data_IF_488263223020
#
_entry.id   IF_488263223020
#
_cell.length_a   1.000
_cell.length_b   1.000
_cell.length_c   1.000
_cell.angle_alpha   90.00
_cell.angle_beta   90.00
_cell.angle_gamma   90.00
#
_symmetry.space_group_name_H-M   'P 1'
#
loop_
_entity.id
_entity.type
_entity.pdbx_description
1 polymer ?
#
# COMPACT_ATOMS: atom_id res chain seq x y z
N UNK A 1 17.17 14.55 25.75
CA UNK A 1 16.86 13.13 26.14
C UNK A 1 17.44 11.60 25.88
N UNK A 2 18.11 10.56 26.67
CA UNK A 2 18.61 9.26 26.05
C UNK A 2 17.82 8.40 26.24
N UNK A 3 18.04 7.58 25.16
CA UNK A 3 17.28 5.85 25.18
C UNK A 3 18.37 5.21 25.07
N UNK A 4 18.60 4.19 25.55
CA UNK A 4 19.91 2.90 25.60
C UNK A 4 20.79 3.62 25.14
N UNK A 5 21.56 4.69 25.96
CA UNK A 5 22.81 5.58 25.91
C UNK A 5 22.61 6.72 24.72
N UNK A 6 21.88 6.10 23.86
CA UNK A 6 21.60 7.36 22.05
C UNK A 6 20.97 8.52 22.47
N UNK A 7 22.15 9.45 22.32
CA UNK A 7 21.49 11.10 22.44
C UNK A 7 20.40 11.42 21.37
N UNK A 8 19.37 11.43 21.94
CA UNK A 8 17.79 12.12 21.14
C UNK A 8 17.77 13.70 21.33
N UNK A 9 17.92 13.62 20.01
CA UNK A 9 18.38 15.39 19.88
C UNK A 9 16.68 16.25 20.26
N UNK A 10 16.68 17.31 20.94
CA UNK A 10 15.21 17.62 21.45
C UNK A 10 14.68 18.91 20.01
N UNK A 11 14.05 18.14 19.41
CA UNK A 11 13.83 18.46 17.65
C UNK A 11 12.74 17.63 17.25
N UNK A 12 12.03 18.49 16.04
CA UNK A 12 10.47 17.97 15.93
C UNK A 12 10.98 17.34 13.89
N UNK A 13 9.73 16.50 13.83
CA UNK A 13 9.98 16.13 12.01
C UNK A 13 8.88 17.16 11.65
N UNK A 14 8.74 17.77 10.60
CA UNK A 14 7.50 18.22 9.71
C UNK A 14 6.86 17.71 8.74
N UNK A 15 5.96 17.04 8.90
CA UNK A 15 5.06 16.12 8.26
C UNK A 15 4.05 16.70 7.36
N UNK A 16 3.35 16.49 6.72
CA UNK A 16 2.17 17.33 5.55
C UNK A 16 0.85 16.34 5.68
N UNK A 17 0.31 17.09 5.13
CA UNK A 17 -1.21 16.51 4.45
C UNK A 17 -1.11 15.43 3.05
N UNK A 18 -1.50 14.92 3.22
CA UNK A 18 -1.34 14.07 1.71
C UNK A 18 -3.36 13.21 1.43
N UNK A 19 -3.16 12.34 0.49
CA UNK A 19 -3.97 11.53 0.28
C UNK A 19 -3.83 10.38 0.12
N UNK A 20 -4.33 8.89 1.25
CA UNK A 20 -4.13 7.66 0.94
C UNK A 20 -5.03 7.24 0.52
N UNK A 21 -4.83 6.00 -0.37
CA UNK A 21 -5.98 4.99 -0.19
C UNK A 21 -5.26 3.33 0.34
N UNK A 22 -5.70 2.52 0.86
CA UNK A 22 -5.64 2.06 1.49
C UNK A 22 -6.80 0.43 1.18
N UNK A 23 -6.00 -0.53 0.43
CA UNK A 23 -6.29 -1.39 -0.03
C UNK A 23 -5.92 -2.95 0.50
N UNK A 24 -6.60 -4.09 0.29
CA UNK A 24 -6.38 -5.42 0.78
C UNK A 24 -6.07 -5.91 -0.52
N UNK A 25 -4.70 -6.48 -0.92
CA UNK A 25 -4.72 -7.91 -2.00
C UNK A 25 -4.93 -9.38 -1.32
N UNK A 26 -5.20 -9.67 -1.87
CA UNK A 26 -5.66 -11.56 -1.37
C UNK A 26 -5.29 -12.19 -2.73
N UNK A 27 -4.40 -13.68 -2.47
CA UNK A 27 -4.23 -14.75 -3.12
C UNK A 27 -3.80 -15.71 -2.87
N UNK A 28 -3.70 -16.73 -3.52
CA UNK A 28 -4.24 -18.20 -3.43
C UNK A 28 -2.90 -18.15 -2.30
N UNK A 29 -1.71 -17.84 -1.85
CA UNK A 29 -0.47 -18.23 -0.61
C UNK A 29 0.09 -17.03 -0.78
N UNK A 30 0.72 -16.65 0.32
CA UNK A 30 1.75 -15.69 0.71
C UNK A 30 2.82 -15.65 -0.45
N UNK A 31 2.91 -16.42 -1.05
CA UNK A 31 4.03 -16.08 -2.36
C UNK A 31 3.62 -15.35 -3.08
N UNK A 32 2.30 -14.91 -3.50
CA UNK A 32 1.67 -14.57 -4.51
C UNK A 32 0.91 -13.16 -3.75
N UNK A 33 0.63 -13.09 -2.94
CA UNK A 33 0.74 -11.86 -1.57
C UNK A 33 1.78 -10.88 -2.18
N UNK A 34 2.71 -11.67 -1.56
CA UNK A 34 4.11 -10.94 -1.41
C UNK A 34 4.32 -9.91 -2.89
N UNK A 35 4.33 -11.22 -4.07
CA UNK A 35 4.94 -10.41 -5.38
C UNK A 35 3.72 -9.45 -5.96
N UNK A 36 2.67 -10.01 -5.62
CA UNK A 36 1.48 -8.56 -6.03
C UNK A 36 2.08 -7.42 -5.34
N UNK A 37 2.20 -7.25 -4.21
CA UNK A 37 2.04 -6.39 -3.20
C UNK A 37 3.35 -5.73 -3.79
N UNK A 38 4.62 -5.82 -3.85
CA UNK A 38 5.84 -5.52 -4.09
C UNK A 38 5.47 -4.97 -5.62
N UNK A 39 5.09 -5.56 -6.53
CA UNK A 39 4.26 -4.62 -7.49
C UNK A 39 3.73 -3.38 -8.17
N UNK A 40 2.67 -3.65 -6.93
CA UNK A 40 1.72 -2.46 -6.70
C UNK A 40 2.36 -1.21 -5.69
N UNK A 41 3.44 -1.25 -5.01
CA UNK A 41 4.08 -0.18 -4.63
C UNK A 41 5.67 -0.09 -4.70
N UNK A 42 6.12 -0.74 -5.83
CA UNK A 42 7.18 -0.22 -6.43
C UNK A 42 7.10 0.93 -7.31
N UNK A 43 8.34 1.57 -7.83
CA UNK A 43 8.56 2.52 -8.14
C UNK A 43 7.82 3.88 -7.33
N UNK A 44 7.82 3.87 -6.40
CA UNK A 44 6.78 4.91 -5.35
C UNK A 44 7.48 5.48 -4.12
N UNK A 45 8.26 5.63 -4.39
CA UNK A 45 9.32 6.43 -2.66
C UNK A 45 9.07 7.62 -2.44
N UNK A 46 9.14 8.67 -3.44
CA UNK A 46 8.71 9.87 -3.51
C UNK A 46 7.74 10.57 -4.21
N UNK A 47 6.74 11.57 -4.17
CA UNK A 47 6.50 12.03 -5.41
C UNK A 47 6.99 12.88 -5.78
N UNK A 48 7.88 13.48 -5.11
CA UNK A 48 9.32 14.47 -6.13
C UNK A 48 9.30 13.84 -7.53
N UNK A 49 9.75 12.42 -7.85
CA UNK A 49 10.17 11.87 -8.91
C UNK A 49 9.18 10.50 -9.26
N UNK A 50 8.59 10.25 -8.58
CA UNK A 50 7.63 8.82 -8.45
C UNK A 50 6.06 8.98 -8.84
N UNK A 51 5.50 8.81 -9.25
CA UNK A 51 3.88 8.98 -9.53
C UNK A 51 3.20 9.65 -8.39
N UNK A 52 3.59 8.43 -7.41
CA UNK A 52 2.61 8.11 -6.13
C UNK A 52 4.26 8.04 -4.61
N UNK A 53 3.58 7.95 -3.53
CA UNK A 53 4.15 7.21 -2.48
C UNK A 53 3.73 5.98 -1.76
N UNK A 54 3.91 4.49 -2.18
CA UNK A 54 3.39 3.60 -1.89
C UNK A 54 3.87 2.55 -0.54
N UNK A 55 3.29 1.91 -0.05
CA UNK A 55 4.13 0.49 0.59
C UNK A 55 3.11 -0.75 0.75
N UNK A 56 3.87 -1.38 1.30
CA UNK A 56 3.03 -2.43 2.00
C UNK A 56 2.65 -2.14 4.02
N UNK A 57 1.35 -2.18 4.30
CA UNK A 57 1.47 -2.16 5.38
C UNK A 57 1.44 -3.04 6.12
N UNK A 58 0.73 -4.51 5.80
CA UNK A 58 0.53 -5.37 6.40
C UNK A 58 0.39 -6.81 5.91
N UNK A 59 0.85 -7.89 6.59
CA UNK A 59 0.50 -9.03 5.73
C UNK A 59 -0.56 -9.60 6.86
N UNK A 60 -1.81 -9.89 6.28
CA UNK A 60 -3.00 -11.17 6.62
C UNK A 60 -3.28 -12.18 6.47
N UNK A 61 -3.42 -13.10 7.83
CA UNK A 61 -3.97 -14.74 7.67
C UNK A 61 -5.41 -14.50 7.06
N UNK A 62 -5.70 -15.93 6.48
CA UNK A 62 -7.04 -15.42 5.99
C UNK A 62 -8.64 -15.63 6.62
N UNK A 63 -8.43 -15.77 8.12
CA UNK A 63 -9.42 -16.04 8.98
C UNK A 63 -9.72 -14.61 9.58
N UNK A 64 -8.94 -13.60 8.82
CA UNK A 64 -9.61 -11.99 8.50
C UNK A 64 -9.81 -11.32 7.55
N UNK A 65 -9.20 -12.08 6.50
CA UNK A 65 -9.84 -11.13 4.99
C UNK A 65 -11.18 -11.54 4.41
N UNK A 66 -11.64 -11.43 3.63
CA UNK A 66 -12.77 -11.37 3.26
C UNK A 66 -13.19 -12.75 2.10
N UNK A 67 -12.36 -12.65 1.76
CA UNK A 67 -12.54 -14.42 0.94
C UNK A 67 -12.02 -15.70 1.59
N UNK A 68 -11.50 -15.77 2.70
CA UNK A 68 -10.53 -16.79 3.53
C UNK A 68 -8.98 -17.16 2.66
N UNK A 69 -8.56 -16.13 2.06
CA UNK A 69 -7.26 -16.21 1.63
C UNK A 69 -6.37 -15.32 2.33
N UNK A 70 -5.13 -15.53 2.31
CA UNK A 70 -3.95 -15.03 3.24
C UNK A 70 -3.92 -13.34 2.14
N UNK A 71 -3.57 -12.22 2.10
CA UNK A 71 -3.36 -10.96 2.03
C UNK A 71 -2.76 -9.91 2.86
N UNK A 72 -2.01 -9.11 2.15
CA UNK A 72 -1.56 -8.27 2.02
C UNK A 72 -2.18 -6.57 1.97
N UNK A 73 -1.98 -6.25 2.48
CA UNK A 73 -2.61 -4.72 3.10
C UNK A 73 -1.13 -3.49 2.49
N UNK A 74 -2.28 -2.92 1.55
CA UNK A 74 -0.90 -1.86 0.87
C UNK A 74 -1.61 -0.34 0.73
N UNK A 75 -0.60 0.52 1.16
CA UNK A 75 -1.40 1.70 0.97
C UNK A 75 -0.58 2.88 -0.44
N UNK A 76 -1.66 3.49 -0.92
CA UNK A 76 -1.05 4.25 -2.21
C UNK A 76 -1.50 6.37 -1.55
N UNK A 77 -0.35 6.75 -1.70
CA UNK A 77 -0.30 8.11 -1.17
C UNK A 77 0.23 9.42 -2.65
N UNK A 78 -0.91 9.85 -2.70
CA UNK A 78 -0.88 10.95 -3.82
C UNK A 78 -1.54 12.12 -3.61
N UNK A 79 -1.51 13.30 -4.55
CA UNK A 79 -2.55 14.46 -4.32
C UNK A 79 -4.14 13.58 -4.85
N UNK A 80 -5.29 14.15 -3.91
CA UNK A 80 -7.10 13.92 -4.24
C UNK A 80 -7.15 13.76 -5.29
N UNK A 81 -6.97 14.72 -6.82
CA UNK A 81 -6.96 14.77 -7.73
C UNK A 81 -6.19 13.58 -8.94
N UNK A 82 -5.69 12.99 -8.07
CA UNK A 82 -4.20 11.58 -8.88
C UNK A 82 -5.16 10.29 -8.20
N UNK A 83 -5.68 10.34 -7.43
CA UNK A 83 -6.02 9.19 -6.49
C UNK A 83 -6.84 7.68 -7.61
N UNK A 84 -7.51 8.54 -7.82
CA UNK A 84 -8.45 7.33 -9.33
C UNK A 84 -7.20 6.85 -10.01
N UNK A 85 -6.46 7.69 -10.88
CA UNK A 85 -5.49 7.30 -11.61
C UNK A 85 -4.35 6.47 -10.82
N UNK A 86 -3.80 6.68 -10.00
CA UNK A 86 -3.16 6.01 -9.55
C UNK A 86 -3.73 4.13 -9.31
N UNK A 87 -4.73 4.35 -8.80
CA UNK A 87 -5.63 2.78 -8.31
C UNK A 87 -5.51 2.43 -10.15
N UNK A 88 -6.14 2.99 -10.50
CA UNK A 88 -6.15 2.16 -11.63
C UNK A 88 -5.19 1.80 -12.47
N UNK A 89 -4.01 2.47 -12.29
CA UNK A 89 -2.36 2.08 -12.83
C UNK A 89 -1.99 1.05 -12.19
N UNK A 90 -1.96 1.02 -10.83
CA UNK A 90 -1.16 0.21 -10.35
C UNK A 90 -2.39 -1.33 -9.58
N UNK A 91 -3.48 -1.07 -9.55
CA UNK A 91 -4.13 -2.46 -9.67
C UNK A 91 -4.59 -3.23 -10.61
N UNK A 92 -4.53 -2.36 -11.85
CA UNK A 92 -5.07 -2.63 -13.19
C UNK A 92 -3.76 -3.35 -13.93
N UNK A 93 -2.67 -2.41 -13.47
CA UNK A 93 -1.48 -3.03 -14.13
C UNK A 93 -0.43 -4.17 -13.38
N UNK A 94 -0.30 -3.90 -11.78
CA UNK A 94 0.11 -4.77 -10.72
C UNK A 94 -0.78 -6.10 -10.35
N UNK A 95 -2.12 -5.57 -9.87
CA UNK A 95 -2.61 -6.70 -9.18
C UNK A 95 -3.04 -7.34 -10.14
N UNK A 96 -4.66 -7.26 -11.31
CA UNK A 96 -5.22 -8.23 -11.92
C UNK A 96 -4.30 -8.80 -13.04
N UNK A 97 -3.16 -8.11 -13.19
CA UNK A 97 -2.09 -8.96 -14.27
C UNK A 97 -1.38 -10.33 -13.38
N UNK A 98 -1.52 -9.98 -12.00
CA UNK A 98 -0.89 -10.57 -11.01
C UNK A 98 -1.77 -12.11 -10.88
N UNK A 99 -1.08 -13.55 -10.53
CA UNK A 99 -1.79 -14.60 -10.53
C UNK A 99 -2.62 -14.76 -9.32
N UNK A 100 -3.96 -14.97 -9.31
CA UNK A 100 -4.87 -15.72 -8.28
C UNK A 100 -5.45 -14.76 -7.76
N UNK A 101 -4.85 -13.31 -7.92
CA UNK A 101 -5.03 -11.94 -6.85
C UNK A 101 -7.09 -11.51 -6.71
N UNK A 102 -7.43 -11.25 -6.02
CA UNK A 102 -8.30 -10.48 -5.76
C UNK A 102 -8.32 -9.25 -4.79
N UNK A 103 -9.00 -7.68 -4.95
CA UNK A 103 -8.65 -6.74 -4.38
C UNK A 103 -9.85 -6.41 -3.65
N UNK A 104 -9.54 -5.79 -2.03
CA UNK A 104 -10.64 -4.79 -1.59
C UNK A 104 -10.42 -4.12 -1.23
N UNK A 105 -11.01 -3.00 -0.78
CA UNK A 105 -11.07 -1.98 0.18
C UNK A 105 -11.19 -2.30 1.43
N UNK A 106 -10.12 -1.23 1.97
CA UNK A 106 -9.46 -1.54 3.07
C UNK A 106 -9.51 -0.15 3.82
N UNK A 107 -10.09 1.28 3.73
CA UNK A 107 -9.93 2.42 3.77
C UNK A 107 -10.46 2.51 5.15
N UNK A 108 -11.23 2.09 5.69
CA UNK A 108 -12.52 2.16 7.10
C UNK A 108 -13.35 2.62 6.59
N UNK A 109 -14.34 3.20 7.81
CA UNK A 109 -15.63 3.86 7.82
C UNK A 109 -14.93 5.65 7.80
N UNK A 110 -16.22 6.09 7.00
CA UNK A 110 -16.02 7.75 6.79
C UNK A 110 -14.53 8.21 5.37
N UNK A 111 -14.23 6.97 4.33
CA UNK A 111 -13.63 7.40 3.86
C UNK A 111 -14.75 8.27 2.55
N UNK A 112 -14.11 9.04 1.46
CA UNK A 112 -14.30 9.48 0.40
C UNK A 112 -14.21 8.23 -0.70
N UNK A 113 -15.09 8.04 -1.92
CA UNK A 113 -14.23 6.72 -2.02
C UNK A 113 -14.71 7.20 -4.01
N UNK A 114 -13.49 6.56 -4.56
CA UNK A 114 -13.44 6.35 -6.40
C UNK A 114 -13.69 5.47 -6.97
N UNK A 115 -14.85 4.92 -7.46
CA UNK A 115 -14.66 4.22 -9.01
C UNK A 115 -13.81 2.92 -9.49
N UNK A 116 -12.96 3.07 -8.67
CA UNK A 116 -11.85 2.01 -9.60
C UNK A 116 -12.52 0.48 -10.08
N UNK A 117 -13.28 -0.31 -9.05
CA UNK A 117 -13.61 -1.46 -9.84
C UNK A 117 -14.83 -1.58 -10.47
N UNK A 118 -15.61 -0.35 -10.86
CA UNK A 118 -16.44 0.30 -11.58
C UNK A 118 -16.19 0.51 -13.19
N UNK A 119 -14.51 1.19 -13.12
CA UNK A 119 -13.78 1.29 -14.16
C UNK A 119 -13.08 0.34 -15.00
N UNK A 120 -12.72 -0.65 -13.87
CA UNK A 120 -11.46 -1.97 -14.34
C UNK A 120 -12.92 -2.80 -14.92
N UNK A 121 -14.23 -2.75 -14.22
CA UNK A 121 -14.93 -4.08 -15.05
C UNK A 121 -14.64 -4.05 -16.98
N UNK A 122 -14.49 -2.66 -17.35
CA UNK A 122 -14.28 -2.90 -18.68
C UNK A 122 -13.48 -3.63 -19.28
N UNK A 123 -12.40 -4.08 -19.04
CA UNK A 123 -11.27 -5.13 -19.18
C UNK A 123 -12.05 -6.11 -19.79
N UNK A 124 -12.89 -6.27 -19.07
CA UNK A 124 -13.87 -7.82 -19.58
C UNK A 124 -14.72 -7.61 -20.73
N UNK A 125 -14.59 -6.87 -21.02
CA UNK A 125 -15.65 -6.25 -22.60
C UNK A 125 -16.47 -7.10 -22.79
N UNK A 126 -17.73 -6.33 -21.40
CA UNK A 126 -19.08 -6.70 -21.49
C UNK A 126 -19.38 -8.05 -21.22
N UNK A 127 -18.06 -9.01 -20.83
CA UNK A 127 -18.43 -10.13 -20.05
C UNK A 127 -18.08 -10.39 -18.16
N UNK A 128 -17.89 -9.19 -17.84
CA UNK A 128 -17.98 -8.73 -16.28
C UNK A 128 -19.08 -8.85 -15.53
N UNK A 129 -18.99 -9.44 -14.71
CA UNK A 129 -20.33 -9.91 -13.98
C UNK A 129 -20.39 -9.09 -12.06
N UNK A 130 -21.70 -8.41 -11.77
CA UNK A 130 -21.39 -7.72 -10.24
C UNK A 130 -21.61 -9.68 -9.66
N UNK A 131 -20.76 -9.35 -8.59
CA UNK A 131 -20.95 -10.39 -7.49
C UNK A 131 -21.01 -9.74 -5.99
N UNK A 132 -21.17 -10.51 -5.30
CA UNK A 132 -20.99 -10.24 -3.73
C UNK A 132 -19.98 -11.49 -3.23
N UNK A 133 -18.89 -10.60 -2.24
CA UNK A 133 -17.82 -11.51 -1.46
C UNK A 133 -18.20 -11.09 -0.61
N UNK A 134 -18.46 -11.97 1.04
CA UNK A 134 -18.66 -11.27 1.98
C UNK A 134 -19.53 -10.07 2.74
N UNK A 135 -20.76 -10.18 1.77
CA UNK A 135 -21.59 -8.92 1.45
C UNK A 135 -20.94 -7.29 0.80
N UNK A 136 -19.68 -7.66 0.12
CA UNK A 136 -19.01 -6.76 -0.50
C UNK A 136 -19.67 -6.91 -1.98
N UNK A 137 -19.36 -5.43 -2.66
CA UNK A 137 -19.84 -5.62 -3.89
C UNK A 137 -18.80 -5.51 -5.04
N UNK A 138 -19.02 -6.82 -5.29
CA UNK A 138 -17.68 -6.63 -6.41
C UNK A 138 -18.25 -7.00 -7.94
N UNK A 139 -17.33 -6.95 -8.74
CA UNK A 139 -17.02 -7.40 -10.42
C UNK A 139 -15.89 -8.39 -10.40
N UNK A 140 -16.89 -9.43 -11.16
CA UNK A 140 -15.92 -10.55 -11.31
C UNK A 140 -15.82 -10.25 -12.83
N UNK A 141 -14.45 -10.13 -13.63
CA UNK A 141 -13.70 -9.84 -14.93
C UNK A 141 -13.36 -10.95 -15.16
N UNK A 142 -13.86 -11.39 -16.36
CA UNK A 142 -13.31 -12.98 -16.59
C UNK A 142 -11.66 -12.05 -17.68
N UNK A 143 -10.96 -13.15 -17.28
CA UNK A 143 -9.34 -13.36 -17.53
C UNK A 143 -8.80 -14.77 -18.04
N UNK A 144 -7.51 -14.49 -18.25
CA UNK A 144 -7.31 -15.73 -18.81
C UNK A 144 -7.17 -17.26 -17.54
N UNK A 145 -7.12 -16.78 -16.68
CA UNK A 145 -7.05 -17.52 -15.19
C UNK A 145 -8.10 -17.85 -14.47
N UNK A 146 -9.01 -17.42 -14.90
CA UNK A 146 -10.81 -17.20 -14.83
C UNK A 146 -11.24 -15.87 -14.33
N UNK A 147 -11.10 -15.26 -13.20
CA UNK A 147 -11.68 -14.10 -12.80
C UNK A 147 -11.04 -13.52 -12.24
N UNK A 148 -10.66 -12.32 -11.91
CA UNK A 148 -10.71 -11.32 -11.19
C UNK A 148 -11.24 -10.45 -10.67
N UNK A 149 -11.43 -10.32 -9.10
CA UNK A 149 -12.29 -10.05 -8.48
C UNK A 149 -11.51 -8.83 -7.73
N UNK A 150 -12.72 -7.64 -8.10
CA UNK A 150 -12.45 -6.14 -7.43
C UNK A 150 -13.38 -5.72 -7.16
N UNK A 151 -13.09 -4.83 -5.70
CA UNK A 151 -14.60 -4.69 -5.07
C UNK A 151 -15.25 -3.24 -5.88
N UNK A 152 -16.01 -2.81 -5.55
CA UNK A 152 -16.62 -1.36 -6.73
C UNK A 152 -16.21 -0.32 -6.80
N UNK A 153 -16.15 -0.11 -5.33
CA UNK A 153 -15.68 1.25 -4.90
C UNK A 153 -14.45 1.43 -4.12
N UNK A 154 -13.27 1.82 -4.25
CA UNK A 154 -11.90 2.57 -3.16
C UNK A 154 -12.00 3.29 -2.20
N UNK A 155 -11.77 3.37 -0.52
CA UNK A 155 -11.97 4.52 -0.39
C UNK A 155 -10.73 5.01 0.03
N UNK A 156 -10.25 6.46 0.47
CA UNK A 156 -9.56 7.10 0.35
C UNK A 156 -9.66 8.30 1.28
N UNK A 157 -8.70 8.82 2.51
CA UNK A 157 -8.59 9.74 3.44
C UNK A 157 -7.62 10.72 3.70
N UNK A 158 -7.27 11.65 4.27
CA UNK A 158 -6.32 12.41 4.29
C UNK A 158 -5.52 11.78 5.84
N UNK A 159 -4.47 11.64 5.40
CA UNK A 159 -3.38 11.05 6.01
C UNK A 159 -2.25 12.39 6.55
N UNK A 160 -1.49 12.20 7.15
CA UNK A 160 0.20 12.47 7.42
C UNK A 160 1.30 11.74 6.66
N UNK A 161 2.14 12.20 5.15
CA UNK A 161 3.24 11.85 5.55
C UNK A 161 3.88 12.86 5.51
N UNK A 162 5.68 12.15 5.50
CA UNK A 162 6.91 13.01 5.79
C UNK A 162 7.12 12.73 7.09
N UNK A 163 6.22 12.25 7.95
CA UNK A 163 7.14 11.68 9.31
C UNK A 163 8.21 10.87 9.26
N UNK A 164 9.27 11.40 10.06
CA UNK A 164 10.92 10.93 9.79
C UNK A 164 11.71 11.13 11.15
N UNK A 165 12.78 10.28 10.92
CA UNK A 165 13.77 10.52 11.48
C UNK A 165 15.33 10.03 11.13
N UNK A 166 16.42 10.55 11.89
CA UNK A 166 17.80 10.59 11.48
C UNK A 166 18.62 9.38 12.43
N UNK A 167 19.15 8.66 11.69
CA UNK A 167 20.06 8.01 12.47
C UNK A 167 21.60 7.81 11.86
N UNK A 168 22.06 8.52 13.27
CA UNK A 168 23.62 8.76 12.98
C UNK A 168 24.52 8.01 13.88
N UNK A 169 24.95 6.90 12.86
CA UNK A 169 26.20 6.15 13.60
C UNK A 169 27.75 6.11 13.25
N UNK A 170 28.45 5.30 13.99
CA UNK A 170 29.80 5.79 13.73
C UNK A 170 30.42 5.16 12.24
N UNK A 171 29.51 4.04 11.83
CA UNK A 171 30.15 3.95 10.35
C UNK A 171 28.52 3.37 9.62
N UNK A 172 28.80 2.86 8.64
CA UNK A 172 27.66 2.38 7.66
C UNK A 172 26.87 1.39 8.33
N UNK A 173 27.89 0.05 8.42
CA UNK A 173 26.95 -0.96 8.67
C UNK A 173 26.36 -1.03 10.22
N UNK A 174 26.40 0.08 11.18
CA UNK A 174 26.30 0.16 12.17
C UNK A 174 24.90 1.01 12.22
N UNK A 175 24.41 2.04 11.30
CA UNK A 175 23.73 3.10 10.92
C UNK A 175 22.62 2.18 10.26
N UNK A 176 22.94 1.39 9.21
CA UNK A 176 22.20 0.55 8.62
C UNK A 176 20.99 -0.45 9.31
N UNK A 177 22.14 -1.59 10.09
CA UNK A 177 21.58 -2.17 11.07
C UNK A 177 20.39 -2.18 12.08
N UNK A 178 20.95 -0.56 12.31
CA UNK A 178 19.74 0.21 13.22
C UNK A 178 18.87 0.57 12.47
N UNK A 179 18.64 1.06 11.06
CA UNK A 179 17.48 1.23 10.28
C UNK A 179 16.78 0.17 9.72
N UNK A 180 17.24 -1.21 9.85
CA UNK A 180 16.63 -2.29 9.31
C UNK A 180 15.81 -2.32 10.36
N UNK A 181 16.56 -2.47 11.78
CA UNK A 181 16.08 -3.15 13.38
C UNK A 181 14.40 -1.97 13.43
N UNK A 182 14.87 -0.33 13.37
CA UNK A 182 13.63 0.35 13.14
C UNK A 182 12.76 -0.13 12.07
N UNK A 183 12.79 -0.20 10.75
CA UNK A 183 11.92 -0.56 9.99
C UNK A 183 11.42 -1.88 10.60
N UNK A 184 11.93 -3.08 10.94
CA UNK A 184 11.23 -4.12 11.06
C UNK A 184 10.18 -4.12 12.43
N UNK A 185 10.66 -2.89 13.41
CA UNK A 185 9.88 -2.39 14.04
C UNK A 185 8.25 -1.48 13.33
N UNK A 186 8.59 -0.68 12.40
CA UNK A 186 7.08 0.39 11.99
C UNK A 186 6.80 -0.87 11.44
N UNK A 187 7.22 -1.74 10.74
CA UNK A 187 6.23 -2.80 9.76
C UNK A 187 5.17 -3.42 10.61
N UNK A 188 4.89 -3.63 11.93
CA UNK A 188 4.04 -4.40 12.64
C UNK A 188 2.93 -2.73 13.17
N UNK A 189 3.28 -1.76 13.06
CA UNK A 189 2.25 -0.72 13.53
C UNK A 189 1.48 -0.40 12.30
N UNK A 190 0.24 -0.48 12.60
CA UNK A 190 -1.52 -0.55 11.64
C UNK A 190 -1.28 1.04 11.36
N UNK A 191 -1.63 0.99 10.30
CA UNK A 191 -2.01 2.11 9.05
C UNK A 191 -0.60 2.70 8.99
N UNK A 192 1.08 2.36 9.06
CA UNK A 192 2.05 2.93 8.59
C UNK A 192 2.84 2.31 7.58
N UNK A 193 3.13 2.75 6.96
CA UNK A 193 4.25 2.60 5.63
C UNK A 193 5.31 2.85 5.70
N UNK A 194 6.70 2.68 4.85
CA UNK A 194 7.62 3.20 5.08
C UNK A 194 8.25 2.86 3.29
N UNK A 195 8.04 4.39 2.42
CA UNK A 195 7.87 4.06 0.95
C UNK A 195 9.02 3.50 0.85
N UNK A 196 10.43 3.93 0.97
CA UNK A 196 11.48 4.34 -0.06
C UNK A 196 12.04 2.81 0.47
N UNK A 197 13.13 2.18 -0.36
CA UNK A 197 13.39 0.93 -0.36
C UNK A 197 13.72 0.61 0.41
N UNK A 198 13.38 -0.69 0.99
CA UNK A 198 13.67 -1.44 1.88
C UNK A 198 12.95 -0.53 3.71
N UNK A 199 12.27 0.51 3.46
CA UNK A 199 11.87 1.47 4.23
C UNK A 199 12.87 2.45 4.67
N UNK A 200 14.68 3.02 4.19
CA UNK A 200 15.55 3.50 4.43
C UNK A 200 15.72 4.51 3.43
N UNK A 201 15.60 5.88 3.77
CA UNK A 201 16.13 6.69 2.74
C UNK A 201 17.60 6.89 3.05
N UNK A 202 18.30 6.40 2.14
CA UNK A 202 20.11 6.63 2.37
C UNK A 202 20.06 8.08 1.78
N UNK A 203 19.61 8.68 1.04
CA UNK A 203 20.36 10.13 0.05
C UNK A 203 20.07 11.30 1.13
N UNK A 204 18.42 11.49 1.58
CA UNK A 204 18.08 12.66 2.27
C UNK A 204 18.17 13.81 0.69
N UNK A 205 17.23 14.88 1.54
CA UNK A 205 17.39 15.64 0.58
C UNK A 205 16.75 17.39 1.07
N UNK A 206 17.20 18.45 0.66
CA UNK A 206 16.93 20.02 0.86
C UNK A 206 15.92 20.18 -0.64
N UNK A 207 14.90 21.21 0.02
CA UNK A 207 14.31 22.11 -0.71
C UNK A 207 15.03 22.89 -1.31
#
# INVERSE_FOLDING_TARGET
MKINGVSIVDTFAEAFESYYSRFLITARNEKWVEIAARETTGFASSIIGCSAEAGVESYLSGDVTPDGRPGGVVQVWTGKKKMLHELLDRIGQCVLTAPTTAVFDWCGEGCETVDVGRKMRYFGDGFAKKTKVSGRRMYAIPIMMGEFLIERDFGFSKGVAGGNFLIMGSDLDSSLSAAEAAEAAIAGVEGVISSFPGGVCASGSKV
#
